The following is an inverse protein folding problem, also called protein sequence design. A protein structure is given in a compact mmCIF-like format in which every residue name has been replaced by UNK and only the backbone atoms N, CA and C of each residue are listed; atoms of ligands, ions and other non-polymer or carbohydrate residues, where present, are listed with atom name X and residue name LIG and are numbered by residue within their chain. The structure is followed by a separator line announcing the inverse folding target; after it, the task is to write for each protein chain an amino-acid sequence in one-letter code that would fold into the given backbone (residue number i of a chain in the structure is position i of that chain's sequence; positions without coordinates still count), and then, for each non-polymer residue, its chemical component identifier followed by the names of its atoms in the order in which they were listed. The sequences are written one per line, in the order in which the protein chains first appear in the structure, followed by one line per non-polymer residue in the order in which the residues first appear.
data_IF_627153588818
#
_entry.id   IF_627153588818
#
_cell.length_a   1.000
_cell.length_b   1.000
_cell.length_c   1.000
_cell.angle_alpha   90.00
_cell.angle_beta   90.00
_cell.angle_gamma   90.00
#
_symmetry.space_group_name_H-M   'P 1'
#
loop_
_entity.id
_entity.type
_entity.pdbx_description
1 polymer ?
#
# COMPACT_ATOMS: atom_id res chain seq x y z
N UNK A 1 26.58 -16.48 -15.04
CA UNK A 1 26.41 -15.30 -15.69
C UNK A 1 26.98 -14.30 -14.76
N UNK A 2 27.04 -12.95 -14.93
CA UNK A 2 27.93 -11.87 -13.75
C UNK A 2 26.58 -10.79 -13.38
N UNK A 3 26.32 -11.29 -12.43
CA UNK A 3 24.81 -10.64 -11.57
C UNK A 3 25.41 -9.20 -11.57
N UNK A 4 25.08 -8.23 -11.38
CA UNK A 4 25.77 -6.84 -10.82
C UNK A 4 24.16 -5.73 -10.24
N UNK A 5 24.68 -5.00 -9.29
CA UNK A 5 23.66 -4.34 -8.74
C UNK A 5 22.67 -3.61 -9.57
N UNK A 6 21.62 -3.53 -9.23
CA UNK A 6 20.41 -3.25 -10.01
C UNK A 6 19.78 -3.77 -11.07
N UNK A 7 20.35 -5.09 -11.23
CA UNK A 7 19.99 -5.86 -12.20
C UNK A 7 18.42 -6.50 -11.94
N UNK A 8 17.67 -7.24 -13.00
CA UNK A 8 16.47 -7.74 -12.32
C UNK A 8 16.42 -8.92 -12.79
N UNK A 9 16.01 -9.59 -11.69
CA UNK A 9 16.03 -11.32 -11.67
C UNK A 9 14.89 -11.93 -11.26
N UNK A 10 14.62 -13.17 -11.34
CA UNK A 10 13.68 -14.23 -11.16
C UNK A 10 14.40 -14.80 -10.24
N UNK A 11 13.66 -15.91 -9.60
CA UNK A 11 14.11 -16.39 -9.11
C UNK A 11 13.87 -18.52 -9.24
N UNK A 12 14.63 -19.06 -9.66
CA UNK A 12 14.19 -20.35 -10.59
C UNK A 12 13.62 -21.24 -9.55
N UNK A 13 13.76 -21.69 -8.26
CA UNK A 13 13.53 -22.12 -7.02
C UNK A 13 11.82 -22.09 -6.89
N UNK A 14 11.62 -20.61 -7.24
CA UNK A 14 9.98 -20.14 -7.53
C UNK A 14 9.27 -20.27 -8.27
N UNK A 15 9.92 -21.00 -9.68
CA UNK A 15 9.52 -21.05 -10.46
C UNK A 15 9.23 -19.66 -11.46
N UNK A 16 10.32 -18.65 -11.10
CA UNK A 16 10.28 -17.41 -11.73
C UNK A 16 9.38 -16.59 -11.56
N UNK A 17 8.50 -16.70 -10.64
CA UNK A 17 6.90 -16.19 -9.96
C UNK A 17 6.97 -14.68 -10.11
N UNK A 18 7.77 -14.26 -9.59
CA UNK A 18 7.89 -12.50 -9.02
C UNK A 18 9.50 -12.02 -9.43
N UNK A 19 9.45 -10.88 -9.95
CA UNK A 19 10.27 -10.23 -10.39
C UNK A 19 11.28 -9.11 -9.15
N UNK A 20 12.43 -9.34 -9.34
CA UNK A 20 12.97 -8.82 -8.05
C UNK A 20 14.60 -7.97 -8.58
N UNK A 21 14.73 -7.02 -8.19
CA UNK A 21 15.83 -5.94 -8.42
C UNK A 21 16.94 -6.09 -6.98
N UNK A 22 18.27 -6.76 -7.65
CA UNK A 22 19.68 -6.51 -7.08
C UNK A 22 19.72 -6.16 -6.14
N UNK A 23 20.01 -5.34 -4.91
CA UNK A 23 20.20 -4.42 -4.00
C UNK A 23 21.27 -4.86 -3.65
N UNK A 24 22.05 -5.81 -3.45
CA UNK A 24 23.28 -6.12 -2.44
C UNK A 24 23.96 -7.53 -3.41
N UNK A 25 25.13 -7.75 -3.22
CA UNK A 25 25.48 -9.25 -3.52
C UNK A 25 26.46 -9.03 -2.12
N UNK A 26 26.52 -10.02 -1.69
CA UNK A 26 27.56 -10.44 -0.51
C UNK A 26 28.37 -12.12 -1.17
N UNK A 27 29.66 -12.43 -1.39
CA UNK A 27 29.86 -13.64 -2.36
C UNK A 27 29.35 -13.84 -3.08
N UNK A 28 28.42 -15.34 -2.53
CA UNK A 28 27.37 -16.44 -3.82
C UNK A 28 26.05 -15.67 -3.70
N UNK A 29 25.77 -15.06 -2.45
CA UNK A 29 24.41 -14.54 -2.13
C UNK A 29 24.26 -13.30 -3.03
N UNK A 30 23.20 -12.84 -3.37
CA UNK A 30 21.96 -11.82 -3.74
C UNK A 30 20.97 -11.75 -2.96
N UNK A 31 21.07 -10.18 -2.29
CA UNK A 31 19.78 -9.54 -1.82
C UNK A 31 18.72 -8.82 -2.74
N UNK A 32 17.76 -9.07 -2.51
CA UNK A 32 17.10 -9.07 -3.91
C UNK A 32 15.47 -8.21 -3.04
N UNK A 33 15.01 -7.32 -3.84
CA UNK A 33 14.06 -6.72 -3.62
C UNK A 33 12.79 -6.39 -4.39
N UNK A 34 11.73 -6.62 -3.96
CA UNK A 34 10.64 -6.94 -4.97
C UNK A 34 10.25 -5.60 -5.91
N UNK A 35 9.90 -5.81 -7.06
CA UNK A 35 9.68 -4.69 -7.96
C UNK A 35 8.34 -4.33 -8.22
N UNK A 36 6.97 -5.09 -7.84
CA UNK A 36 5.67 -5.05 -7.99
C UNK A 36 5.39 -5.12 -6.78
N UNK A 37 6.10 -6.11 -5.80
CA UNK A 37 5.39 -6.67 -4.52
C UNK A 37 6.65 -6.21 -3.35
N UNK A 38 5.95 -5.51 -2.47
CA UNK A 38 7.21 -5.16 -1.10
C UNK A 38 7.55 -6.67 -0.42
N UNK A 39 8.86 -6.87 -1.16
CA UNK A 39 9.11 -8.42 -1.04
C UNK A 39 10.71 -8.06 -0.97
N UNK A 40 11.49 -8.19 0.33
CA UNK A 40 12.82 -8.90 0.13
C UNK A 40 13.27 -10.07 0.61
N UNK A 41 13.93 -10.45 -0.63
CA UNK A 41 14.62 -12.04 0.31
C UNK A 41 15.97 -12.23 -0.35
N UNK A 42 16.73 -13.14 -0.77
CA UNK A 42 18.06 -13.68 -0.53
C UNK A 42 17.92 -14.73 -1.54
N UNK A 43 19.11 -14.79 -2.52
CA UNK A 43 18.96 -16.04 -2.92
C UNK A 43 20.70 -16.31 -3.29
N UNK A 44 20.58 -18.06 -3.83
CA UNK A 44 22.34 -17.90 -4.30
C UNK A 44 21.78 -17.23 -6.17
N UNK A 45 23.11 -16.99 -6.29
CA UNK A 45 23.18 -16.49 -7.65
C UNK A 45 23.05 -17.73 -8.45
N UNK A 46 23.52 -18.73 -8.42
CA UNK A 46 22.53 -20.22 -9.07
C UNK A 46 21.62 -19.91 -9.35
N UNK A 47 20.89 -19.77 -7.92
CA UNK A 47 18.73 -20.02 -8.86
C UNK A 47 18.91 -18.76 -9.18
N UNK A 48 19.17 -17.67 -9.70
CA UNK A 48 18.32 -16.42 -10.73
C UNK A 48 18.63 -16.42 -12.15
N UNK A 49 17.90 -15.84 -12.67
CA UNK A 49 17.48 -15.76 -14.10
C UNK A 49 17.45 -14.72 -14.30
N UNK A 50 18.53 -13.87 -14.78
CA UNK A 50 18.27 -12.20 -15.21
C UNK A 50 17.05 -11.75 -16.32
N UNK A 51 16.20 -10.94 -16.32
CA UNK A 51 15.45 -10.74 -16.98
C UNK A 51 15.28 -9.62 -16.95
N UNK A 52 14.37 -9.09 -18.35
CA UNK A 52 14.30 -7.52 -18.92
C UNK A 52 13.20 -7.16 -18.36
N UNK A 53 12.90 -5.95 -17.41
CA UNK A 53 11.96 -5.25 -17.03
C UNK A 53 11.39 -4.35 -17.98
N UNK A 54 9.94 -4.48 -19.12
CA UNK A 54 9.56 -3.22 -19.55
C UNK A 54 9.48 -2.30 -18.31
N UNK A 55 9.81 -1.19 -17.72
CA UNK A 55 9.32 -0.05 -17.50
C UNK A 55 7.49 0.08 -18.22
N UNK A 56 6.80 -0.56 -17.55
CA UNK A 56 5.29 -0.75 -17.43
C UNK A 56 5.42 0.57 -16.49
N UNK A 57 4.85 2.08 -17.20
CA UNK A 57 4.28 2.96 -16.57
C UNK A 57 3.02 2.73 -15.48
N UNK A 58 3.16 3.18 -14.36
CA UNK A 58 1.86 3.00 -13.69
C UNK A 58 0.57 3.96 -14.12
N UNK A 59 1.11 4.31 -15.58
CA UNK A 59 -0.46 4.70 -16.35
C UNK A 59 -1.95 3.84 -16.33
N UNK A 60 -1.22 2.75 -16.49
CA UNK A 60 -2.46 1.93 -16.64
C UNK A 60 -3.18 1.85 -15.54
N UNK A 61 -2.89 1.36 -14.34
CA UNK A 61 -3.19 1.96 -12.89
C UNK A 61 -3.77 3.89 -12.93
N UNK A 62 -3.54 4.39 -13.42
CA UNK A 62 -3.95 5.81 -13.45
C UNK A 62 -5.04 5.59 -14.28
N UNK A 63 -5.06 5.73 -15.51
CA UNK A 63 -6.10 5.26 -16.66
C UNK A 63 -7.39 4.57 -15.85
N UNK A 64 -7.00 3.09 -15.13
CA UNK A 64 -8.16 2.34 -14.39
C UNK A 64 -9.09 3.42 -13.19
N UNK A 65 -8.62 4.75 -12.74
CA UNK A 65 -8.58 5.40 -11.71
C UNK A 65 -9.26 6.72 -12.54
N UNK A 66 -8.80 6.98 -13.09
CA UNK A 66 -9.34 8.18 -14.12
C UNK A 66 -10.83 8.06 -14.45
N UNK A 67 -10.81 6.69 -15.43
CA UNK A 67 -12.25 6.48 -15.08
C UNK A 67 -13.39 6.14 -14.58
N UNK A 68 -12.96 6.54 -12.88
CA UNK A 68 -14.44 7.05 -12.26
C UNK A 68 -14.52 8.16 -11.83
N UNK A 69 -14.15 9.08 -12.40
CA UNK A 69 -14.22 10.62 -12.55
C UNK A 69 -15.20 10.53 -13.46
N UNK A 70 -16.32 11.17 -13.26
CA UNK A 70 -17.38 11.36 -14.24
C UNK A 70 -17.72 12.21 -14.65
N UNK A 71 -16.82 13.42 -13.76
CA UNK A 71 -17.05 15.14 -13.72
C UNK A 71 -16.35 16.01 -14.84
N UNK A 72 -16.60 16.96 -15.46
CA UNK A 72 -15.41 16.68 -16.78
C UNK A 72 -15.03 18.23 -15.67
N UNK A 73 -13.55 17.99 -15.75
CA UNK A 73 -12.85 19.17 -14.97
C UNK A 73 -12.81 20.67 -15.73
N UNK A 74 -13.34 20.50 -16.56
CA UNK A 74 -13.53 22.43 -17.02
C UNK A 74 -15.02 22.78 -16.99
N UNK A 75 -15.60 22.04 -16.41
CA UNK A 75 -17.19 22.47 -16.16
C UNK A 75 -17.22 22.85 -14.25
N UNK A 76 -16.52 21.38 -13.73
CA UNK A 76 -17.19 21.58 -11.85
C UNK A 76 -15.67 21.91 -11.33
N UNK A 77 -15.52 22.43 -10.35
CA UNK A 77 -14.69 23.02 -9.50
C UNK A 77 -14.66 21.95 -8.68
N UNK A 78 -13.84 21.13 -8.41
CA UNK A 78 -13.74 20.12 -7.30
C UNK A 78 -12.07 20.22 -6.16
N UNK A 79 -12.28 19.70 -5.08
CA UNK A 79 -11.14 19.41 -4.50
C UNK A 79 -11.39 18.34 -3.80
N UNK A 80 -10.11 17.80 -4.31
CA UNK A 80 -9.89 16.23 -3.49
C UNK A 80 -9.46 16.05 -2.28
N UNK A 81 -9.64 14.75 -1.79
CA UNK A 81 -9.08 14.73 -0.67
C UNK A 81 -7.84 14.78 -0.22
N UNK A 82 -7.33 15.14 0.41
CA UNK A 82 -5.45 15.14 0.82
C UNK A 82 -5.88 13.69 1.44
N UNK A 83 -4.06 13.50 1.02
CA UNK A 83 -3.46 11.98 1.34
C UNK A 83 -2.28 12.39 2.15
N UNK A 84 -1.95 11.77 3.45
CA UNK A 84 -0.72 11.46 3.95
C UNK A 84 -0.54 10.06 4.01
N UNK A 85 0.85 9.47 3.67
CA UNK A 85 1.76 8.03 3.38
C UNK A 85 2.61 7.62 4.26
N UNK A 86 2.41 7.31 5.29
CA UNK A 86 3.40 6.16 5.96
C UNK A 86 3.97 5.22 5.20
N UNK A 87 5.44 5.19 5.22
CA UNK A 87 6.16 3.83 4.37
C UNK A 87 7.49 3.66 5.56
N UNK A 88 8.07 2.79 5.64
CA UNK A 88 9.40 2.29 6.06
C UNK A 88 9.97 2.29 5.07
N UNK A 89 9.81 1.86 3.78
CA UNK A 89 10.59 1.55 2.11
C UNK A 89 10.81 3.33 1.40
N UNK A 90 11.66 4.06 1.58
CA UNK A 90 11.15 5.18 0.37
C UNK A 90 11.21 4.31 -0.77
N UNK A 91 11.69 3.79 -1.26
CA UNK A 91 11.36 3.13 -2.67
C UNK A 91 9.97 3.36 -2.91
N UNK A 92 9.22 2.09 -2.01
CA UNK A 92 7.56 2.10 -2.16
C UNK A 92 6.92 3.47 -2.29
N UNK A 93 7.15 4.15 -1.41
CA UNK A 93 6.88 5.10 -0.77
C UNK A 93 6.69 6.69 -1.77
N UNK A 94 8.02 6.77 -2.60
CA UNK A 94 8.32 7.19 -3.21
C UNK A 94 7.49 7.02 -4.73
N UNK A 95 7.10 5.65 -4.97
CA UNK A 95 6.27 5.50 -5.88
C UNK A 95 5.02 5.21 -5.74
N UNK A 96 4.48 5.53 -4.89
CA UNK A 96 3.37 5.44 -4.23
C UNK A 96 3.10 7.34 -4.55
N UNK A 97 3.51 8.24 -4.08
CA UNK A 97 3.75 9.59 -4.16
C UNK A 97 3.65 10.25 -5.53
N UNK A 98 4.79 9.19 -6.58
CA UNK A 98 4.71 10.02 -7.74
C UNK A 98 3.27 9.42 -8.77
N UNK A 99 2.79 8.30 -7.76
CA UNK A 99 1.30 7.94 -8.44
C UNK A 99 0.32 9.07 -7.99
N UNK A 100 0.15 8.91 -6.91
CA UNK A 100 -0.79 10.54 -6.11
C UNK A 100 -0.40 11.63 -7.21
N UNK A 101 1.06 12.76 -7.82
CA UNK A 101 1.30 13.63 -8.20
C UNK A 101 0.75 13.25 -9.66
N UNK A 102 0.83 12.33 -10.02
CA UNK A 102 0.11 11.96 -11.70
C UNK A 102 -1.15 11.93 -12.02
N UNK A 103 -1.52 11.80 -10.73
CA UNK A 103 -2.91 12.29 -10.70
C UNK A 103 -3.71 13.20 -10.18
N UNK A 104 -2.66 14.10 -10.07
CA UNK A 104 -2.82 15.65 -9.64
C UNK A 104 -3.55 15.49 -8.00
N UNK A 105 -3.16 14.98 -6.93
CA UNK A 105 -3.81 14.36 -5.58
C UNK A 105 -2.72 15.16 -5.05
N UNK A 106 -3.18 16.17 -4.04
CA UNK A 106 -2.19 16.05 -2.69
C UNK A 106 -2.17 15.58 -1.54
N UNK A 107 -0.90 15.06 -2.15
CA UNK A 107 -0.44 13.61 -1.13
C UNK A 107 0.67 14.09 -0.40
N UNK A 108 1.56 13.53 0.91
CA UNK A 108 2.53 13.82 1.74
C UNK A 108 2.92 12.27 2.41
N UNK A 109 4.17 11.88 1.88
CA UNK A 109 5.09 10.85 2.29
C UNK A 109 6.02 10.99 3.29
N UNK A 110 5.49 10.50 4.22
CA UNK A 110 6.25 9.96 5.72
C UNK A 110 7.63 8.88 5.54
N UNK A 111 8.67 8.87 5.42
CA UNK A 111 9.33 7.43 5.63
C UNK A 111 9.84 7.69 7.17
N UNK A 112 9.24 6.28 7.42
CA UNK A 112 9.26 6.02 9.42
C UNK A 112 9.07 4.25 9.19
N UNK A 113 10.11 3.69 9.98
CA UNK A 113 9.96 2.48 10.24
C UNK A 113 7.93 2.08 10.83
N UNK A 114 7.97 0.95 10.94
CA UNK A 114 6.64 0.11 11.43
C UNK A 114 6.42 0.77 12.61
N UNK A 115 6.87 0.26 13.67
CA UNK A 115 6.91 0.84 14.88
C UNK A 115 7.36 1.80 15.55
N UNK A 116 7.68 2.77 14.51
CA UNK A 116 7.58 3.85 14.94
C UNK A 116 6.48 5.08 14.75
N UNK A 117 5.92 4.32 13.63
CA UNK A 117 4.48 5.29 13.09
C UNK A 117 3.53 5.80 14.42
N UNK A 118 3.39 4.97 15.52
CA UNK A 118 2.54 5.12 16.22
C UNK A 118 3.00 6.75 17.18
N UNK A 119 4.32 6.54 17.16
CA UNK A 119 4.61 7.94 17.98
C UNK A 119 4.53 9.20 17.22
N UNK A 120 4.75 9.26 15.90
CA UNK A 120 4.67 10.30 14.89
C UNK A 120 3.13 10.35 14.16
N UNK A 121 2.24 9.67 14.16
CA UNK A 121 1.04 9.77 13.67
C UNK A 121 0.37 10.83 14.08
N UNK A 122 0.02 11.16 15.07
CA UNK A 122 -0.60 12.38 15.86
C UNK A 122 -0.26 13.54 15.18
N UNK A 123 0.94 14.18 15.53
CA UNK A 123 1.56 15.17 15.58
C UNK A 123 1.37 15.32 13.98
N UNK A 124 1.62 14.21 12.71
CA UNK A 124 1.81 14.44 11.59
C UNK A 124 0.39 14.79 10.84
N UNK A 125 -1.30 14.03 11.81
CA UNK A 125 -2.14 14.21 11.71
C UNK A 125 -2.83 15.56 12.00
N UNK A 126 -2.14 16.31 12.65
CA UNK A 126 -2.32 17.66 13.51
C UNK A 126 -1.35 18.85 12.26
N UNK A 127 -0.95 18.25 11.86
CA UNK A 127 -0.09 19.24 10.92
C UNK A 127 -0.20 19.16 9.86
N UNK A 128 -0.97 18.04 9.22
CA UNK A 128 -1.24 18.27 7.58
C UNK A 128 -2.57 18.24 7.27
N UNK A 129 -3.78 17.77 8.76
CA UNK A 129 -4.84 17.63 8.61
C UNK A 129 -5.80 16.69 7.02
N UNK A 130 -4.69 15.31 7.04
CA UNK A 130 -5.23 14.86 6.22
C UNK A 130 -7.11 14.24 5.82
N UNK A 131 -7.91 14.05 5.14
CA UNK A 131 -8.57 13.02 4.45
C UNK A 131 -8.74 11.78 4.60
N UNK A 132 -7.47 11.23 4.13
CA UNK A 132 -6.54 9.87 3.73
C UNK A 132 -5.76 9.93 5.09
N UNK A 133 -5.94 8.56 5.48
CA UNK A 133 -4.04 8.14 6.16
C UNK A 133 -4.03 7.17 5.61
N UNK A 134 -2.79 6.77 5.05
CA UNK A 134 -2.51 5.18 4.10
C UNK A 134 -1.02 4.99 5.44
N UNK A 135 -1.44 3.83 5.92
CA UNK A 135 -0.26 3.20 6.69
C UNK A 135 0.33 1.81 6.23
N UNK A 136 1.68 1.91 5.18
CA UNK A 136 2.13 0.68 4.76
C UNK A 136 3.48 0.72 5.44
N UNK A 137 4.15 -0.52 4.97
CA UNK A 137 5.56 -0.84 4.98
C UNK A 137 5.67 -2.70 4.89
N UNK A 138 6.50 -3.40 5.67
CA UNK A 138 6.53 -4.49 5.65
C UNK A 138 5.66 -5.11 6.87
N UNK A 139 5.22 -6.61 6.09
CA UNK A 139 4.51 -7.51 6.98
C UNK A 139 4.70 -8.48 6.57
N UNK A 140 4.46 -9.76 7.12
CA UNK A 140 4.81 -11.01 6.88
C UNK A 140 4.01 -12.37 8.34
N UNK A 141 3.11 -13.28 7.92
CA UNK A 141 3.06 -13.91 8.56
C UNK A 141 4.28 -14.77 8.86
N UNK A 142 4.84 -14.96 10.39
CA UNK A 142 5.92 -15.58 10.70
C UNK A 142 5.82 -17.09 10.17
N UNK A 143 7.22 -18.17 10.02
CA UNK A 143 7.23 -19.12 9.79
C UNK A 143 6.75 -19.92 11.15
N UNK A 144 6.08 -20.86 10.32
CA UNK A 144 5.54 -21.97 11.89
C UNK A 144 4.23 -21.23 12.30
N UNK A 145 3.92 -20.28 12.02
CA UNK A 145 2.90 -19.91 12.63
C UNK A 145 1.40 -20.29 12.41
N UNK A 146 0.63 -21.78 13.38
CA UNK A 146 0.15 -22.43 13.34
C UNK A 146 -1.61 -21.50 13.49
N UNK A 147 -1.94 -21.10 13.88
CA UNK A 147 -2.85 -19.64 14.18
C UNK A 147 -2.77 -18.52 13.56
N UNK A 148 -3.38 -18.28 12.22
CA UNK A 148 -3.37 -17.06 11.39
C UNK A 148 -4.43 -15.63 11.82
N UNK A 149 -4.94 -16.29 13.18
CA UNK A 149 -5.89 -15.22 13.93
C UNK A 149 -4.94 -14.41 14.65
N UNK A 150 -3.89 -14.83 14.92
CA UNK A 150 -3.41 -14.13 16.05
C UNK A 150 -2.14 -13.45 15.61
N UNK A 151 -2.66 -11.67 16.19
CA UNK A 151 -1.88 -10.84 15.50
C UNK A 151 -0.32 -11.12 16.13
N UNK A 152 0.18 -11.92 17.32
CA UNK A 152 1.53 -11.87 17.58
C UNK A 152 2.09 -12.79 16.48
N UNK A 153 1.67 -13.29 15.65
CA UNK A 153 2.30 -14.06 14.72
C UNK A 153 2.53 -13.55 13.17
N UNK A 154 2.07 -12.03 13.19
CA UNK A 154 2.87 -11.31 12.25
C UNK A 154 3.96 -10.50 12.93
N UNK A 155 4.48 -9.92 12.13
CA UNK A 155 6.05 -9.06 12.17
C UNK A 155 5.58 -8.24 12.38
N UNK A 156 4.31 -7.07 11.50
CA UNK A 156 4.57 -6.18 12.02
C UNK A 156 3.00 -5.22 12.10
N UNK A 157 1.98 -6.23 12.00
CA UNK A 157 0.30 -6.12 12.42
C UNK A 157 -0.06 -5.61 13.07
N UNK A 158 0.33 -5.55 14.66
CA UNK A 158 0.48 -5.35 15.99
C UNK A 158 0.78 -3.31 15.59
N UNK A 159 2.06 -3.39 15.07
CA UNK A 159 2.17 -1.89 14.77
C UNK A 159 1.39 -0.83 13.85
N UNK A 160 1.04 -1.76 13.02
CA UNK A 160 -0.28 -1.22 12.05
C UNK A 160 -1.28 -0.66 13.09
N UNK A 161 -1.69 -1.84 13.74
CA UNK A 161 -2.98 -1.74 14.83
C UNK A 161 -3.17 -0.47 15.33
N UNK A 162 -2.09 -0.50 16.36
CA UNK A 162 -1.44 0.84 17.32
C UNK A 162 -1.60 1.98 16.55
N UNK A 163 -0.95 2.35 15.42
CA UNK A 163 -1.10 3.76 14.36
C UNK A 163 -2.48 3.37 14.24
N UNK A 164 -3.42 2.49 14.06
CA UNK A 164 -4.88 2.99 13.69
C UNK A 164 -5.64 3.13 14.74
N UNK A 165 -4.91 2.90 15.85
CA UNK A 165 -5.81 3.16 16.94
C UNK A 165 -5.29 4.36 17.57
N UNK A 166 -4.31 4.60 17.12
CA UNK A 166 -3.95 6.31 17.81
C UNK A 166 -4.70 7.54 16.33
N UNK A 167 -4.41 7.07 15.22
CA UNK A 167 -5.75 7.63 14.34
C UNK A 167 -6.83 7.63 14.84
N UNK A 168 -7.08 7.02 15.34
CA UNK A 168 -8.89 6.78 15.66
C UNK A 168 -9.42 7.67 16.75
N UNK A 169 -8.07 7.67 18.01
CA UNK A 169 -8.09 8.71 19.31
C UNK A 169 -7.85 10.11 18.32
N UNK A 170 -7.22 10.45 17.45
CA UNK A 170 -7.65 11.76 16.88
C UNK A 170 -9.08 12.36 16.36
N UNK A 171 -9.17 11.29 15.20
CA UNK A 171 -10.56 11.37 14.68
C UNK A 171 -11.07 10.12 14.90
N UNK A 172 -12.52 9.95 15.73
CA UNK A 172 -13.32 8.63 15.45
C UNK A 172 -14.08 8.66 14.39
N UNK A 173 -14.88 9.88 13.78
CA UNK A 173 -15.59 9.86 13.00
C UNK A 173 -14.91 8.95 11.42
N UNK A 174 -15.18 7.92 11.00
CA UNK A 174 -14.67 6.86 9.60
C UNK A 174 -14.88 7.63 8.45
N UNK A 175 -15.85 8.60 8.17
CA UNK A 175 -16.09 9.50 6.85
C UNK A 175 -15.26 11.00 6.72
N UNK A 176 -14.70 11.04 8.34
CA UNK A 176 -13.91 12.42 8.28
C UNK A 176 -12.80 12.39 8.30
N UNK A 177 -12.29 11.26 8.71
CA UNK A 177 -10.33 10.40 8.69
C UNK A 177 -10.81 9.22 7.97
N UNK A 178 -10.35 8.66 6.45
CA UNK A 178 -10.02 7.45 6.12
C UNK A 178 -9.08 6.73 6.47
N UNK A 179 -9.11 5.91 6.91
CA UNK A 179 -7.63 4.68 7.24
C UNK A 179 -7.55 3.91 6.44
N UNK A 180 -6.54 3.54 5.29
CA UNK A 180 -5.73 2.51 4.77
C UNK A 180 -4.90 1.04 4.98
N UNK A 181 -5.09 1.01 6.13
CA UNK A 181 -3.59 -0.06 6.76
C UNK A 181 -3.48 -1.33 6.16
N UNK A 182 -2.21 -1.68 6.47
CA UNK A 182 -1.47 -2.78 6.02
C UNK A 182 -0.92 -3.22 4.64
N UNK A 183 0.41 -4.46 4.64
CA UNK A 183 0.83 -4.67 3.63
C UNK A 183 0.81 -6.07 3.25
N UNK A 184 1.88 -6.56 2.67
CA UNK A 184 2.12 -8.02 2.72
C UNK A 184 1.54 -9.20 3.83
N UNK A 185 0.49 -9.58 3.40
CA UNK A 185 0.21 -11.02 4.24
C UNK A 185 -0.11 -10.37 6.06
N UNK A 186 -0.43 -9.39 5.64
CA UNK A 186 -1.04 -8.54 7.53
C UNK A 186 -2.40 -9.23 7.67
N UNK A 187 -2.36 -8.79 9.25
CA UNK A 187 -3.58 -9.52 9.71
C UNK A 187 -4.54 -8.45 9.24
N UNK A 188 -5.83 -8.75 8.50
CA UNK A 188 -6.65 -8.10 8.08
C UNK A 188 -7.94 -7.76 8.93
N UNK A 189 -8.39 -8.50 9.34
CA UNK A 189 -9.38 -9.06 10.32
C UNK A 189 -9.21 -7.95 11.54
N UNK A 190 -7.44 -7.55 12.26
CA UNK A 190 -7.38 -7.15 13.10
C UNK A 190 -7.44 -5.39 12.79
N UNK A 191 -6.65 -5.14 12.06
CA UNK A 191 -6.57 -3.95 11.43
C UNK A 191 -8.17 -3.19 10.91
N UNK A 192 -8.97 -3.73 10.73
CA UNK A 192 -10.24 -3.42 10.56
C UNK A 192 -10.83 -3.48 11.86
N UNK A 193 -10.66 -4.54 12.64
CA UNK A 193 -11.24 -4.09 13.88
C UNK A 193 -10.33 -2.87 14.73
N UNK A 194 -9.62 -2.90 14.22
CA UNK A 194 -8.64 -1.32 14.87
C UNK A 194 -9.53 0.02 14.37
N UNK A 195 -10.01 -0.04 13.22
CA UNK A 195 -10.42 1.08 12.74
C UNK A 195 -10.47 1.69 11.51
N UNK A 196 -9.20 0.64 10.37
CA UNK A 196 -9.11 0.88 9.37
C UNK A 196 -10.20 0.93 8.78
N UNK A 197 -10.48 1.66 7.42
CA UNK A 197 -11.96 1.55 6.72
C UNK A 197 -11.50 0.50 5.75
N UNK A 198 -9.95 0.75 5.23
CA UNK A 198 -9.42 -0.82 4.38
C UNK A 198 -8.33 -1.03 4.56
N UNK A 199 -8.07 -2.44 4.49
CA UNK A 199 -6.97 -3.12 4.79
C UNK A 199 -6.26 -4.06 3.75
N UNK A 200 -4.98 -4.25 3.92
CA UNK A 200 -4.03 -4.82 3.39
C UNK A 200 -4.58 -6.70 3.47
N UNK A 201 -4.52 -7.21 2.19
CA UNK A 201 -3.98 -9.12 2.66
C UNK A 201 -5.12 -9.74 3.39
N UNK A 202 -6.57 -9.60 2.52
CA UNK A 202 -7.97 -10.54 3.76
C UNK A 202 -7.94 -12.19 3.37
N UNK A 203 -6.80 -12.36 1.93
CA UNK A 203 -6.11 -13.69 2.11
C UNK A 203 -4.68 -13.88 1.89
N UNK A 204 -3.93 -13.31 2.86
CA UNK A 204 -2.90 -13.62 3.69
C UNK A 204 -2.14 -13.15 2.47
N UNK A 205 -2.03 -13.06 1.47
CA UNK A 205 -0.93 -13.06 -0.07
C UNK A 205 0.01 -11.99 -0.21
N UNK A 206 0.83 -11.58 -1.03
CA UNK A 206 1.95 -10.46 -1.00
C UNK A 206 0.82 -9.56 -2.18
N UNK A 207 0.74 -8.03 -1.71
CA UNK A 207 0.00 -7.19 -2.29
C UNK A 207 0.87 -6.62 -3.30
N UNK A 208 0.27 -5.56 -4.50
CA UNK A 208 1.45 -4.95 -5.09
C UNK A 208 1.54 -3.77 -4.26
N UNK A 209 2.77 -3.10 -4.56
CA UNK A 209 2.94 -1.71 -4.04
C UNK A 209 2.01 -0.41 -4.15
N UNK A 210 1.26 -0.72 -5.15
CA UNK A 210 0.11 0.75 -5.60
C UNK A 210 -1.15 -0.07 -5.02
N UNK A 211 -1.54 -0.83 -4.58
CA UNK A 211 -2.90 -1.25 -3.93
C UNK A 211 -3.04 -0.26 -2.77
N UNK A 212 -2.58 -0.07 -1.86
CA UNK A 212 -3.33 0.94 -1.23
C UNK A 212 -3.08 2.29 -1.63
N UNK A 213 -2.25 2.99 -2.77
CA UNK A 213 -2.61 4.09 -3.16
C UNK A 213 -3.46 4.39 -4.32
N UNK A 214 -4.08 3.21 -5.32
CA UNK A 214 -5.09 3.49 -5.99
C UNK A 214 -6.80 3.37 -4.59
N UNK A 215 -6.41 2.62 -3.80
CA UNK A 215 -7.66 2.96 -3.20
C UNK A 215 -7.36 4.28 -2.69
N UNK A 216 -6.62 4.74 -1.59
CA UNK A 216 -6.60 6.07 -1.25
C UNK A 216 -7.03 7.11 -3.06
N UNK A 217 -6.58 7.10 -4.11
CA UNK A 217 -6.65 7.83 -4.96
C UNK A 217 -8.70 7.75 -5.45
N UNK A 218 -8.84 6.44 -5.30
CA UNK A 218 -10.69 6.06 -5.58
C UNK A 218 -10.72 7.03 -4.55
N UNK A 219 -10.63 6.89 -3.22
CA UNK A 219 -11.51 7.49 -2.07
C UNK A 219 -10.83 9.01 -2.50
N UNK A 220 -10.34 9.50 -2.64
CA UNK A 220 -9.45 11.26 -2.94
C UNK A 220 -10.50 11.54 -3.93
N UNK A 221 -11.49 11.02 -5.12
CA UNK A 221 -11.71 11.46 -6.20
C UNK A 221 -13.15 10.94 -6.41
N UNK A 222 -13.86 10.37 -5.05
CA UNK A 222 -14.98 10.26 -4.93
C UNK A 222 -15.67 11.25 -4.45
N UNK A 223 -17.17 11.83 -4.37
CA UNK A 223 -17.70 12.37 -3.88
C UNK A 223 -18.06 12.47 -2.31
N UNK A 224 -17.66 13.54 -1.31
CA UNK A 224 -17.96 13.53 0.03
C UNK A 224 -19.25 12.82 0.59
N UNK A 225 -20.73 13.06 -0.07
CA UNK A 225 -22.09 12.75 0.27
C UNK A 225 -21.87 11.61 -0.09
N UNK A 226 -21.46 10.69 -0.72
CA UNK A 226 -21.72 9.53 -1.64
C UNK A 226 -21.05 8.19 -1.39
N UNK A 227 -21.60 7.29 -1.05
CA UNK A 227 -21.16 6.17 -0.64
C UNK A 227 -20.47 5.38 -1.90
N UNK A 228 -19.11 4.97 -1.28
CA UNK A 228 -18.25 4.20 -2.37
C UNK A 228 -18.75 2.90 -2.53
N UNK A 229 -18.79 2.54 -3.72
CA UNK A 229 -19.53 0.90 -4.16
C UNK A 229 -17.90 0.00 -4.07
N UNK A 230 -17.69 -0.73 -3.31
CA UNK A 230 -16.80 -1.10 -2.50
C UNK A 230 -15.95 -2.05 -3.59
N UNK A 231 -17.29 -2.80 -4.42
CA UNK A 231 -16.49 -3.87 -5.06
C UNK A 231 -15.79 -3.48 -6.37
N UNK A 232 -16.32 -2.89 -7.08
CA UNK A 232 -15.72 -1.86 -8.31
C UNK A 232 -14.06 -0.92 -7.92
N UNK A 233 -14.22 -0.73 -6.90
CA UNK A 233 -13.21 0.08 -5.93
C UNK A 233 -11.98 -0.91 -6.06
N UNK A 234 -12.20 -2.17 -5.02
CA UNK A 234 -11.48 -3.05 -5.17
C UNK A 234 -10.96 -3.81 -6.43
N UNK A 235 -11.64 -4.20 -7.29
CA UNK A 235 -11.74 -4.47 -8.46
C UNK A 235 -10.37 -3.67 -9.50
N UNK A 236 -10.30 -2.82 -8.67
CA UNK A 236 -9.13 -1.57 -9.91
C UNK A 236 -8.08 -2.16 -9.02
N UNK A 237 -8.09 -2.73 -8.18
CA UNK A 237 -6.27 -3.32 -7.41
C UNK A 237 -6.01 -4.40 -8.13
N UNK A 238 -4.84 -5.18 -7.74
CA UNK A 238 -3.69 -5.73 -8.87
C UNK A 238 -4.46 -7.57 -8.30
N UNK A 239 -4.68 -7.61 -7.45
CA UNK A 239 -5.19 -8.61 -6.34
C UNK A 239 -6.64 -8.82 -5.93
N UNK A 240 -7.63 -7.96 -6.29
CA UNK A 240 -9.11 -7.55 -5.88
C UNK A 240 -9.00 -7.92 -4.67
N UNK A 241 -10.06 -8.42 -4.28
CA UNK A 241 -10.78 -9.03 -3.26
C UNK A 241 -10.21 -9.90 -2.53
N UNK A 242 -8.66 -10.58 -3.02
CA UNK A 242 -7.36 -11.24 -2.32
C UNK A 242 -6.73 -10.36 -1.88
N UNK A 243 -6.47 -9.28 -2.52
CA UNK A 243 -5.18 -8.74 -2.12
C UNK A 243 -6.20 -7.06 -0.95
N UNK A 244 -6.86 -6.66 -1.04
CA UNK A 244 -7.35 -5.49 -0.44
C UNK A 244 -8.96 -5.70 -0.09
N UNK A 245 -9.75 -5.04 0.78
CA UNK A 245 -10.59 -5.07 1.46
C UNK A 245 -11.04 -3.90 2.30
N UNK A 246 -12.51 -3.74 2.62
CA UNK A 246 -12.75 -2.89 3.37
C UNK A 246 -14.20 -2.96 3.89
N UNK A 247 -14.56 -1.93 4.19
CA UNK A 247 -16.00 -1.70 5.00
C UNK A 247 -16.73 -0.30 3.88
N UNK A 248 -17.75 -0.22 3.91
CA UNK A 248 -18.77 0.67 3.48
C UNK A 248 -17.94 2.39 4.08
N UNK A 249 -18.02 3.06 2.75
CA UNK A 249 -17.00 4.20 3.49
C UNK A 249 -17.31 5.51 2.26
N UNK A 250 -17.55 6.58 2.39
CA UNK A 250 -17.98 7.97 1.77
C UNK A 250 -16.19 8.15 1.32
N UNK A 251 -16.66 9.20 0.00
CA UNK A 251 -15.82 9.50 -0.47
C UNK A 251 -15.11 10.83 0.20
N UNK A 252 -13.93 11.63 -0.02
CA UNK A 252 -13.77 12.87 0.54
C UNK A 252 -13.63 13.88 -0.23
N UNK A 253 -14.07 13.61 -1.39
CA UNK A 253 -13.90 14.77 -2.67
C UNK A 253 -14.94 15.88 -2.51
N UNK A 254 -14.84 17.22 -2.17
CA UNK A 254 -15.77 18.45 -2.36
C UNK A 254 -15.90 18.65 -3.92
N UNK A 255 -17.22 19.28 -3.97
CA UNK A 255 -17.72 19.33 -5.42
C UNK A 255 -18.61 21.08 -5.45
#
# INVERSE_FOLDING_TARGET
MNFKLGDYVTRQSYNNDLVFQIIDIEDDIAYLRGVDVRLYADSELTDLTKVSVKKETDRVDIEKVESLISLDRNEYFYLPGKIVQFDSDKFYLDRCINFYKDMHLEAYGIKVKESEIEDVITDTLEKYKPDIVVITGHDFLKKHAKDKSKIENYQNSENFVNAIKKARMYEKNQDKLIIIAGACQSNYEELIKAGSNFASSPKRINIHALDPAIVASCVALSPVNKAIDLIPLIDKTHYGSAGMGGIITNGTMYV
#
